data_IF_394960553076
#
_entry.id   IF_394960553076
#
_cell.length_a   1.000
_cell.length_b   1.000
_cell.length_c   1.000
_cell.angle_alpha   90.00
_cell.angle_beta   90.00
_cell.angle_gamma   90.00
#
_symmetry.space_group_name_H-M   'P 1'
#
loop_
_entity.id
_entity.type
_entity.pdbx_description
1 polymer ?
#
# COMPACT_ATOMS: atom_id res chain seq x y z
N UNK A 1 -3.92 -5.88 -27.41
CA UNK A 1 -4.10 -5.53 -25.66
C UNK A 1 -5.50 -4.91 -25.59
N UNK A 2 -6.35 -5.42 -25.05
CA UNK A 2 -8.05 -5.11 -24.40
C UNK A 2 -7.84 -4.67 -23.48
N UNK A 3 -7.52 -3.09 -23.02
CA UNK A 3 -8.46 -2.42 -21.64
C UNK A 3 -9.32 -3.30 -21.36
N UNK A 4 -9.15 -4.10 -20.42
CA UNK A 4 -10.42 -4.11 -19.68
C UNK A 4 -10.87 -3.00 -19.14
N UNK A 5 -12.04 -2.53 -19.60
CA UNK A 5 -12.61 -1.36 -18.82
C UNK A 5 -13.33 -2.32 -17.54
N UNK A 6 -12.66 -2.58 -16.46
CA UNK A 6 -13.25 -2.61 -15.27
C UNK A 6 -13.40 -1.03 -14.06
N UNK A 7 -15.17 -1.05 -14.47
CA UNK A 7 -15.93 -0.22 -13.89
C UNK A 7 -15.17 -0.47 -11.89
N UNK A 8 -14.68 -0.01 -11.54
CA UNK A 8 -13.75 -0.45 -9.98
C UNK A 8 -15.34 -0.25 -9.23
N UNK A 9 -15.81 -1.71 -8.63
CA UNK A 9 -16.73 -1.82 -7.87
C UNK A 9 -16.49 -1.34 -6.54
N UNK A 10 -15.22 -0.89 -5.74
CA UNK A 10 -15.38 -0.86 -4.26
C UNK A 10 -14.92 0.26 -3.54
N UNK A 11 -14.82 1.27 -4.77
CA UNK A 11 -15.12 2.91 -4.09
C UNK A 11 -15.98 3.39 -3.21
N UNK A 12 -16.00 3.51 -1.94
CA UNK A 12 -17.54 4.30 -1.33
C UNK A 12 -18.33 5.28 -2.12
N UNK A 13 -19.35 5.06 -2.53
CA UNK A 13 -20.11 6.37 -3.01
C UNK A 13 -19.22 7.54 -2.65
N UNK A 14 -19.69 7.60 -1.17
CA UNK A 14 -18.97 9.31 -0.56
C UNK A 14 -17.40 9.64 -1.32
N UNK A 15 -17.08 9.02 -1.67
CA UNK A 15 -15.64 9.12 -1.91
C UNK A 15 -15.34 9.56 -3.63
N UNK A 16 -15.32 10.96 -3.39
CA UNK A 16 -14.58 11.87 -4.44
C UNK A 16 -12.67 11.60 -4.42
N UNK A 17 -13.19 11.66 -6.09
CA UNK A 17 -11.15 11.17 -6.25
C UNK A 17 -10.64 11.87 -7.31
N UNK A 18 -9.66 12.86 -7.09
CA UNK A 18 -9.28 13.66 -8.12
C UNK A 18 -7.62 13.68 -7.98
N UNK A 19 -6.88 14.48 -8.90
CA UNK A 19 -5.49 14.95 -8.90
C UNK A 19 -5.10 15.43 -7.72
N UNK A 20 -6.26 16.07 -6.78
CA UNK A 20 -5.63 17.05 -5.77
C UNK A 20 -5.73 16.36 -4.57
N UNK A 21 -6.60 15.20 -4.51
CA UNK A 21 -6.99 14.15 -3.46
C UNK A 21 -5.58 13.66 -2.86
N UNK A 22 -4.90 13.70 -1.84
CA UNK A 22 -4.05 13.03 -0.78
C UNK A 22 -4.56 12.00 0.38
N UNK A 23 -4.42 10.79 0.22
CA UNK A 23 -4.88 10.44 1.16
C UNK A 23 -3.44 9.65 1.63
N UNK A 24 -3.89 9.52 3.71
CA UNK A 24 -2.71 8.53 4.63
C UNK A 24 -3.25 7.90 4.94
N UNK A 25 -2.30 6.67 4.43
CA UNK A 25 -2.34 5.32 5.13
C UNK A 25 -1.62 5.38 6.12
N UNK A 26 -2.52 4.65 7.51
CA UNK A 26 -1.45 3.88 8.17
C UNK A 26 -2.12 2.74 9.10
N UNK A 27 -0.66 1.76 8.80
CA UNK A 27 -0.74 0.24 8.87
C UNK A 27 0.06 0.45 10.36
N UNK A 28 0.02 -0.81 11.07
CA UNK A 28 0.65 -2.14 11.79
C UNK A 28 2.26 -2.20 10.95
N UNK A 29 1.71 -3.07 9.85
CA UNK A 29 2.60 -3.59 9.22
C UNK A 29 2.82 -3.07 7.63
N UNK A 30 3.81 -3.16 6.69
CA UNK A 30 3.86 -2.46 5.63
C UNK A 30 3.14 -3.49 4.14
N UNK A 31 2.43 -4.43 5.00
CA UNK A 31 1.72 -5.07 4.12
C UNK A 31 0.03 -4.88 4.54
N UNK A 32 0.05 -4.52 5.16
CA UNK A 32 -1.42 -4.29 5.83
C UNK A 32 -2.61 -3.16 5.08
N UNK A 33 -1.81 -2.70 4.56
CA UNK A 33 -2.78 -1.46 3.23
C UNK A 33 -2.85 -1.76 2.13
N UNK A 34 -2.01 -2.99 1.66
CA UNK A 34 -2.08 -3.09 0.57
C UNK A 34 -3.59 -4.52 0.79
N UNK A 35 -3.25 -5.28 1.52
CA UNK A 35 -4.61 -6.32 1.98
C UNK A 35 -5.89 -6.00 2.35
N UNK A 36 -5.67 -4.93 2.83
CA UNK A 36 -7.19 -3.87 3.83
C UNK A 36 -7.75 -3.19 2.36
N UNK A 37 -7.17 -2.58 1.84
CA UNK A 37 -7.71 -1.46 0.58
C UNK A 37 -6.98 -0.99 -0.04
N UNK A 38 -6.00 -1.83 -0.88
CA UNK A 38 -5.16 -2.11 -2.25
C UNK A 38 -6.20 -1.63 -3.03
N UNK A 39 -7.36 -2.17 -3.74
CA UNK A 39 -8.32 -1.39 -4.55
C UNK A 39 -8.40 0.30 -4.53
N UNK A 40 -8.71 0.48 -3.32
CA UNK A 40 -8.65 2.09 -2.97
C UNK A 40 -7.42 2.73 -3.01
N UNK A 41 -6.40 2.32 -3.10
CA UNK A 41 -5.16 2.50 -3.35
C UNK A 41 -4.76 3.20 -4.91
N UNK A 42 -5.04 1.53 -5.58
CA UNK A 42 -5.28 1.36 -6.89
C UNK A 42 -6.08 2.95 -7.64
N UNK A 43 -7.33 3.19 -7.07
CA UNK A 43 -8.46 4.55 -7.48
C UNK A 43 -7.90 5.68 -7.34
N UNK A 44 -6.93 5.69 -6.08
CA UNK A 44 -6.23 7.08 -6.13
C UNK A 44 -5.33 7.35 -6.88
N UNK A 45 -4.49 6.40 -7.18
CA UNK A 45 -3.65 6.51 -8.12
C UNK A 45 -3.94 6.64 -9.11
N UNK A 46 -4.90 5.83 -10.00
CA UNK A 46 -5.46 6.28 -11.41
C UNK A 46 -5.90 7.66 -11.52
N UNK A 47 -6.45 8.03 -10.66
CA UNK A 47 -7.13 9.41 -11.05
C UNK A 47 -6.03 10.67 -10.50
N UNK A 48 -4.64 10.02 -9.88
CA UNK A 48 -3.38 11.12 -10.04
C UNK A 48 -3.66 11.62 -9.00
N UNK A 49 -4.16 11.28 -8.04
CA UNK A 49 -4.12 11.35 -6.38
C UNK A 49 -2.74 11.19 -5.81
N UNK A 50 -2.30 11.83 -4.96
CA UNK A 50 -1.03 11.37 -3.74
C UNK A 50 -1.62 10.23 -2.72
N UNK A 51 -0.52 9.36 -2.30
CA UNK A 51 -0.92 8.49 -1.15
C UNK A 51 0.79 8.83 -0.47
N UNK A 52 0.74 8.72 0.92
CA UNK A 52 1.44 8.72 2.02
C UNK A 52 1.42 7.60 3.15
N UNK A 53 2.34 6.81 2.79
CA UNK A 53 2.14 5.51 3.95
C UNK A 53 3.17 5.54 5.12
N UNK A 54 2.30 5.15 6.56
CA UNK A 54 2.85 5.38 7.64
C UNK A 54 2.53 4.30 8.29
N UNK A 55 3.74 3.04 7.88
CA UNK A 55 4.09 2.20 8.76
C UNK A 55 4.34 2.07 10.65
N UNK A 56 3.48 2.05 11.71
CA UNK A 56 3.78 1.93 12.76
C UNK A 56 4.74 1.04 13.39
N UNK A 57 5.03 0.08 13.02
CA UNK A 57 6.28 -0.82 12.82
C UNK A 57 6.71 -0.86 11.92
N UNK A 58 8.81 -1.73 12.53
CA UNK A 58 9.22 -1.86 11.24
C UNK A 58 9.35 -3.39 11.22
N UNK A 59 8.10 -4.13 11.18
CA UNK A 59 7.70 -5.94 11.57
C UNK A 59 9.03 -6.69 11.73
N UNK A 60 9.55 -5.98 12.79
CA UNK A 60 10.88 -6.61 13.46
C UNK A 60 10.59 -8.31 14.37
N UNK A 61 9.25 -8.37 14.94
CA UNK A 61 9.02 -9.25 15.70
C UNK A 61 8.12 -10.47 14.42
N UNK A 62 8.29 -10.04 13.55
CA UNK A 62 7.67 -11.81 12.76
C UNK A 62 9.18 -12.39 12.58
N UNK A 63 10.23 -12.22 12.84
CA UNK A 63 11.00 -12.85 12.58
C UNK A 63 11.23 -14.12 13.59
N UNK A 64 10.49 -15.32 13.32
CA UNK A 64 9.99 -16.86 13.83
C UNK A 64 11.64 -17.45 13.00
N UNK A 65 12.29 -16.37 11.96
CA UNK A 65 13.54 -17.21 11.46
C UNK A 65 14.69 -16.51 11.88
N UNK A 66 15.20 -16.71 12.83
CA UNK A 66 16.56 -16.71 13.45
C UNK A 66 16.72 -15.05 13.58
N UNK A 67 17.20 -14.68 14.53
CA UNK A 67 18.16 -13.42 14.80
C UNK A 67 19.12 -12.76 14.27
N UNK A 68 19.43 -13.21 13.33
CA UNK A 68 20.50 -12.61 12.26
C UNK A 68 19.65 -11.79 10.72
N UNK A 69 18.65 -11.64 10.63
CA UNK A 69 17.57 -11.30 9.68
C UNK A 69 17.29 -10.39 9.54
N UNK A 70 16.73 -9.47 10.83
CA UNK A 70 16.43 -8.47 11.16
C UNK A 70 16.88 -7.77 10.35
N UNK A 71 17.42 -7.31 9.96
CA UNK A 71 18.23 -6.09 9.43
C UNK A 71 18.05 -5.83 7.69
N UNK A 72 18.29 -7.31 7.38
CA UNK A 72 17.78 -7.70 5.79
C UNK A 72 16.46 -7.78 5.86
N UNK A 73 15.68 -8.13 6.51
CA UNK A 73 14.20 -8.00 6.64
C UNK A 73 13.86 -6.78 6.65
N UNK A 74 14.05 -5.91 6.83
CA UNK A 74 13.81 -4.74 7.00
C UNK A 74 14.46 -3.54 5.81
N UNK A 75 15.34 -4.07 5.35
CA UNK A 75 15.66 -3.25 3.66
C UNK A 75 14.80 -4.44 2.75
N UNK A 76 14.72 -5.81 2.78
CA UNK A 76 13.76 -6.21 1.78
C UNK A 76 12.43 -5.81 1.59
N UNK A 77 11.85 -5.34 2.93
CA UNK A 77 10.31 -4.72 3.33
C UNK A 77 10.06 -3.32 2.47
N UNK A 78 11.74 -2.86 2.70
CA UNK A 78 11.50 -1.32 2.17
C UNK A 78 11.62 -1.36 0.64
N UNK A 79 11.89 -2.57 -0.15
CA UNK A 79 11.97 -2.36 -1.25
C UNK A 79 10.67 -3.37 -1.75
N UNK A 80 10.12 -3.83 -1.57
CA UNK A 80 8.82 -4.94 -1.49
C UNK A 80 8.08 -3.55 -1.73
N UNK A 81 7.75 -2.98 -0.53
CA UNK A 81 7.23 -1.42 -0.83
C UNK A 81 7.57 -0.69 -1.35
N UNK A 82 8.41 -0.38 -2.41
CA UNK A 82 9.05 0.62 -3.34
C UNK A 82 8.41 0.28 -4.23
N UNK A 83 8.42 -1.60 -4.59
CA UNK A 83 7.66 -2.23 -5.76
C UNK A 83 6.85 -2.39 -5.85
N UNK A 84 5.46 -2.31 -5.04
CA UNK A 84 4.86 -2.57 -5.03
C UNK A 84 3.91 -0.59 -5.09
N UNK A 85 4.96 -0.09 -5.11
CA UNK A 85 4.54 1.51 -5.49
C UNK A 85 4.64 1.97 -6.95
N UNK A 86 4.76 1.60 -7.73
CA UNK A 86 4.93 1.18 -8.86
C UNK A 86 3.72 0.79 -10.48
#
# INVERSE_FOLDING_TARGET
MHAVNRDIISKPDWLEVSSTTTALAISPHSDDEVLAYGELLEVICSKGGRLVFLTVTNGRSEAAFTTLMAAALSQARKQETLASTN
#
